data_IF_939716343042
#
_entry.id   IF_939716343042
#
_cell.length_a   1.000
_cell.length_b   1.000
_cell.length_c   1.000
_cell.angle_alpha   90.00
_cell.angle_beta   90.00
_cell.angle_gamma   90.00
#
_symmetry.space_group_name_H-M   'P 1'
#
loop_
_entity.id
_entity.type
_entity.pdbx_description
1 polymer ?
#
# COMPACT_ATOMS: atom_id res chain seq x y z
N UNK A 1 13.57 -21.67 -78.77
CA UNK A 1 12.10 -21.96 -78.05
C UNK A 1 12.95 -22.30 -76.38
N UNK A 2 12.54 -20.50 -75.93
CA UNK A 2 12.65 -20.48 -74.36
C UNK A 2 11.25 -20.47 -73.75
N UNK A 3 11.33 -21.50 -73.07
CA UNK A 3 10.43 -21.63 -72.27
C UNK A 3 9.85 -21.11 -70.91
N UNK A 4 9.03 -20.00 -70.90
CA UNK A 4 9.09 -19.50 -69.39
C UNK A 4 8.92 -20.07 -68.22
N UNK A 5 9.75 -20.04 -67.63
CA UNK A 5 10.22 -20.81 -65.89
C UNK A 5 8.96 -19.86 -65.20
N UNK A 6 8.77 -18.81 -65.23
CA UNK A 6 8.26 -17.84 -63.87
C UNK A 6 7.28 -18.10 -63.27
N UNK A 7 6.19 -19.43 -63.14
CA UNK A 7 4.99 -19.76 -62.99
C UNK A 7 5.15 -21.22 -62.01
N UNK A 8 6.67 -21.43 -61.57
CA UNK A 8 6.87 -22.54 -60.43
C UNK A 8 7.34 -21.49 -59.10
N UNK A 9 7.58 -20.45 -58.92
CA UNK A 9 7.89 -19.91 -58.02
C UNK A 9 6.73 -19.06 -56.77
N UNK A 10 5.59 -19.20 -57.68
CA UNK A 10 4.33 -18.42 -56.70
C UNK A 10 3.40 -19.29 -55.88
N UNK A 11 3.82 -20.84 -55.77
CA UNK A 11 3.15 -21.48 -54.95
C UNK A 11 3.40 -22.39 -53.87
N UNK A 12 4.28 -21.63 -53.15
CA UNK A 12 5.00 -22.09 -51.48
C UNK A 12 5.68 -21.02 -50.62
N UNK A 13 4.34 -19.92 -50.86
CA UNK A 13 3.69 -19.19 -49.11
C UNK A 13 2.93 -20.03 -48.73
N UNK A 14 3.08 -21.03 -47.61
CA UNK A 14 2.07 -20.95 -47.07
C UNK A 14 2.10 -19.83 -46.14
N UNK A 15 0.39 -19.52 -46.36
CA UNK A 15 -0.07 -18.72 -45.24
C UNK A 15 0.35 -19.61 -43.83
N UNK A 16 0.90 -19.25 -43.09
CA UNK A 16 1.55 -18.73 -42.03
C UNK A 16 -0.17 -18.39 -41.56
N UNK A 17 -1.15 -19.44 -40.98
CA UNK A 17 -2.31 -19.27 -40.42
C UNK A 17 -1.84 -18.35 -39.42
N UNK A 18 -1.79 -17.21 -39.25
CA UNK A 18 -1.42 -16.28 -37.72
C UNK A 18 -2.79 -17.43 -36.48
N UNK A 19 -1.83 -18.08 -35.94
CA UNK A 19 -2.43 -18.52 -35.17
C UNK A 19 -2.64 -17.86 -33.76
N UNK A 20 -3.72 -17.24 -33.53
CA UNK A 20 -4.24 -16.37 -32.33
C UNK A 20 -3.70 -17.68 -31.16
N UNK A 21 -2.64 -16.65 -30.39
CA UNK A 21 -2.30 -17.15 -29.20
C UNK A 21 -3.29 -17.35 -28.17
N UNK A 22 -4.25 -16.35 -28.09
CA UNK A 22 -5.33 -16.12 -26.93
C UNK A 22 -6.56 -17.70 -27.48
N UNK A 23 -6.58 -17.98 -28.48
CA UNK A 23 -7.21 -19.36 -28.87
C UNK A 23 -6.54 -20.67 -28.55
N UNK A 24 -4.60 -20.54 -28.44
CA UNK A 24 -4.06 -22.34 -28.02
C UNK A 24 -3.76 -21.72 -26.37
N UNK A 25 -3.90 -21.19 -26.05
CA UNK A 25 -3.49 -20.64 -24.72
C UNK A 25 -4.31 -20.31 -23.61
N UNK A 26 -5.76 -20.60 -23.44
CA UNK A 26 -6.75 -19.82 -22.76
C UNK A 26 -6.16 -19.88 -20.88
N UNK A 27 -5.30 -19.19 -20.65
CA UNK A 27 -5.02 -19.21 -19.27
C UNK A 27 -6.31 -18.40 -18.66
N UNK A 28 -7.18 -18.86 -17.95
CA UNK A 28 -7.91 -18.20 -16.47
C UNK A 28 -6.71 -17.96 -15.49
N UNK A 29 -6.48 -16.25 -15.89
CA UNK A 29 -5.60 -15.79 -13.83
C UNK A 29 -6.65 -16.08 -13.12
N UNK A 30 -6.16 -16.83 -12.10
CA UNK A 30 -7.28 -17.09 -10.71
C UNK A 30 -7.06 -15.73 -9.63
N UNK A 31 -8.38 -15.65 -9.28
CA UNK A 31 -8.60 -14.66 -9.08
C UNK A 31 -8.78 -14.81 -7.34
N UNK A 32 -8.22 -14.35 -6.43
CA UNK A 32 -8.72 -14.09 -4.62
C UNK A 32 -9.23 -13.11 -4.23
N UNK A 33 -9.66 -13.39 -2.89
CA UNK A 33 -10.66 -12.10 -2.33
C UNK A 33 -9.56 -12.22 -0.74
N UNK A 34 -9.39 -10.59 -0.91
CA UNK A 34 -8.43 -10.31 -0.07
C UNK A 34 -9.30 -9.51 1.44
N UNK A 35 -8.96 -9.92 2.61
CA UNK A 35 -9.94 -9.31 3.33
C UNK A 35 -8.88 -8.01 3.79
N UNK A 36 -10.05 -6.89 3.78
CA UNK A 36 -9.78 -5.29 4.10
C UNK A 36 -9.79 -5.20 5.64
N UNK A 37 -8.40 -4.93 6.13
CA UNK A 37 -8.26 -3.96 7.24
C UNK A 37 -9.43 -2.93 8.02
N UNK A 38 -9.73 -2.25 6.98
CA UNK A 38 -10.65 -1.14 7.15
C UNK A 38 -12.26 -1.82 7.69
N UNK A 39 -12.84 -3.02 6.71
CA UNK A 39 -13.51 -3.36 6.41
C UNK A 39 -14.90 -2.39 5.86
N UNK A 40 -14.20 -1.86 5.15
CA UNK A 40 -14.99 -0.51 3.98
C UNK A 40 -15.48 0.68 4.78
N UNK A 41 -15.19 0.55 6.08
CA UNK A 41 -15.53 1.77 7.02
C UNK A 41 -14.23 2.93 6.81
N UNK A 42 -14.40 4.28 6.62
CA UNK A 42 -13.68 5.34 6.12
C UNK A 42 -13.88 5.37 4.68
N UNK A 43 -14.40 4.42 3.84
CA UNK A 43 -15.10 5.49 2.64
C UNK A 43 -15.83 6.07 2.33
N UNK A 44 -16.24 7.17 1.97
CA UNK A 44 -17.25 7.70 1.72
C UNK A 44 -18.53 7.17 1.26
N UNK A 45 -19.83 7.35 1.26
CA UNK A 45 -20.78 6.79 1.01
C UNK A 45 -21.19 6.57 -0.97
N UNK A 46 -21.12 5.84 -1.27
CA UNK A 46 -21.04 5.61 -3.01
C UNK A 46 -19.78 5.11 -3.63
N UNK A 47 -18.75 5.37 -2.75
CA UNK A 47 -17.24 4.47 -3.13
C UNK A 47 -17.29 3.03 -3.16
N UNK A 48 -16.94 2.70 -4.20
CA UNK A 48 -17.30 0.93 -4.55
C UNK A 48 -16.55 -0.08 -3.07
N UNK A 49 -15.62 0.44 -2.00
CA UNK A 49 -15.40 -0.11 -0.70
C UNK A 49 -15.87 0.35 -0.06
N UNK A 50 -17.05 1.41 0.37
CA UNK A 50 -17.73 1.42 1.16
C UNK A 50 -18.52 0.28 1.86
N UNK A 51 -18.46 0.02 2.68
CA UNK A 51 -18.74 -0.91 3.64
C UNK A 51 -18.62 -2.36 3.09
N UNK A 52 -17.43 -2.90 2.36
CA UNK A 52 -17.08 -3.91 1.94
C UNK A 52 -15.88 -4.80 2.76
N UNK A 53 -16.18 -5.73 3.44
CA UNK A 53 -15.34 -6.44 3.84
C UNK A 53 -13.78 -6.91 3.06
N UNK A 54 -13.96 -6.98 1.69
CA UNK A 54 -13.23 -7.43 0.72
C UNK A 54 -13.12 -7.25 -0.16
N UNK A 55 -11.91 -6.99 -1.07
CA UNK A 55 -11.52 -7.32 -2.50
C UNK A 55 -11.25 -8.37 -3.06
N UNK A 56 -11.90 -8.01 -4.72
CA UNK A 56 -10.92 -9.10 -5.23
C UNK A 56 -10.21 -8.86 -6.32
N UNK A 57 -8.71 -9.50 -6.28
CA UNK A 57 -7.63 -9.03 -6.95
C UNK A 57 -7.21 -10.75 -8.12
N UNK A 58 -6.76 -10.67 -8.56
CA UNK A 58 -6.07 -11.71 -9.78
C UNK A 58 -4.69 -11.56 -8.88
N UNK A 59 -4.30 -12.81 -9.40
CA UNK A 59 -3.29 -13.34 -8.99
C UNK A 59 -1.93 -12.31 -10.25
N UNK A 60 -0.99 -12.48 -9.89
CA UNK A 60 0.27 -11.46 -10.39
C UNK A 60 0.45 -12.78 -11.74
N UNK A 61 1.36 -11.95 -12.55
CA UNK A 61 1.72 -12.64 -14.01
C UNK A 61 3.30 -11.99 -13.89
N UNK A 62 4.12 -12.97 -14.77
CA UNK A 62 5.15 -12.46 -15.35
C UNK A 62 5.23 -10.80 -15.37
N UNK A 63 3.97 -10.16 -16.05
CA UNK A 63 3.90 -9.03 -16.78
C UNK A 63 3.90 -7.88 -15.79
N UNK A 64 3.44 -8.53 -14.45
CA UNK A 64 3.19 -7.48 -13.50
C UNK A 64 5.08 -7.62 -12.42
N UNK A 65 5.56 -9.14 -12.57
CA UNK A 65 6.91 -8.60 -12.16
C UNK A 65 7.62 -7.55 -12.96
N UNK A 66 7.82 -7.29 -14.61
CA UNK A 66 8.21 -5.96 -15.01
C UNK A 66 7.79 -4.73 -14.53
N UNK A 67 6.36 -4.79 -13.80
CA UNK A 67 6.58 -3.40 -13.23
C UNK A 67 7.26 -2.72 -12.11
N UNK A 68 6.84 -3.98 -11.18
CA UNK A 68 7.98 -3.93 -10.28
C UNK A 68 9.19 -3.73 -10.11
N UNK A 69 10.18 -4.29 -11.51
CA UNK A 69 11.27 -3.83 -11.36
C UNK A 69 11.65 -2.93 -12.80
N UNK A 70 10.76 -2.03 -12.71
CA UNK A 70 10.72 -0.88 -13.91
C UNK A 70 11.45 0.66 -13.18
N UNK A 71 13.20 1.24 -13.45
CA UNK A 71 13.66 1.84 -12.94
C UNK A 71 12.89 3.68 -12.66
N UNK A 72 11.88 3.62 -14.20
CA UNK A 72 11.30 5.06 -14.03
C UNK A 72 10.43 4.88 -13.20
N UNK A 73 9.30 3.66 -13.14
CA UNK A 73 8.54 3.74 -11.66
C UNK A 73 8.87 3.41 -10.19
N UNK A 74 10.25 2.59 -10.28
CA UNK A 74 10.45 2.77 -9.09
C UNK A 74 11.07 4.29 -8.28
N UNK A 75 11.79 5.07 -9.26
CA UNK A 75 12.33 6.13 -9.05
C UNK A 75 11.28 7.17 -8.65
N UNK A 76 10.02 6.96 -9.45
CA UNK A 76 8.71 8.11 -9.05
C UNK A 76 8.03 7.57 -7.67
N UNK A 77 8.05 6.37 -6.95
CA UNK A 77 7.69 6.10 -6.39
C UNK A 77 6.19 5.13 -6.41
N UNK A 78 6.00 4.96 -8.19
CA UNK A 78 4.74 4.44 -9.02
C UNK A 78 4.69 3.04 -8.57
N UNK A 79 5.48 2.23 -8.62
CA UNK A 79 5.46 0.76 -8.85
C UNK A 79 4.61 0.29 -8.37
N UNK A 80 3.95 0.16 -7.09
CA UNK A 80 3.19 -0.41 -6.14
C UNK A 80 1.76 0.40 -6.81
N UNK A 81 1.26 1.46 -6.71
CA UNK A 81 0.17 2.04 -7.63
C UNK A 81 0.04 0.94 -8.51
N UNK A 82 1.45 0.74 -9.80
CA UNK A 82 0.25 0.39 -10.96
C UNK A 82 0.48 -0.77 -10.81
N UNK A 83 1.33 -1.84 -9.57
CA UNK A 83 0.93 -3.03 -9.56
C UNK A 83 -0.62 -3.31 -9.46
N UNK A 84 -1.28 -2.75 -7.77
CA UNK A 84 -2.48 -2.79 -7.16
C UNK A 84 -2.98 -2.45 -8.58
N UNK A 85 -2.98 -1.58 -9.14
CA UNK A 85 -4.19 -0.91 -10.59
C UNK A 85 -4.38 -2.10 -11.30
N UNK A 86 -3.54 -3.03 -11.66
CA UNK A 86 -3.37 -4.55 -12.55
C UNK A 86 -4.19 -5.51 -12.11
N UNK A 87 -3.84 -5.39 -10.86
CA UNK A 87 -3.96 -6.66 -9.89
C UNK A 87 -5.81 -6.18 -9.74
N UNK A 88 -5.90 -5.55 -9.60
CA UNK A 88 -7.53 -5.13 -9.09
C UNK A 88 -8.00 -5.46 -10.24
N UNK A 89 -9.68 -6.75 -9.81
CA UNK A 89 -10.71 -6.83 -10.66
C UNK A 89 -11.18 -6.03 -11.27
N UNK A 90 -11.96 -4.93 -10.05
CA UNK A 90 -12.78 -3.75 -10.37
C UNK A 90 -11.49 -3.15 -11.28
N UNK A 91 -12.22 -2.76 -11.91
CA UNK A 91 -11.37 -1.36 -13.03
C UNK A 91 -11.68 0.09 -12.92
N UNK A 92 -13.13 0.32 -11.80
CA UNK A 92 -13.35 1.47 -11.48
C UNK A 92 -12.93 1.75 -10.15
N UNK A 93 -11.94 1.14 -9.47
CA UNK A 93 -10.63 1.44 -8.27
C UNK A 93 -9.71 1.47 -8.60
N UNK A 94 -8.81 2.45 -8.39
CA UNK A 94 -7.64 2.98 -7.89
C UNK A 94 -6.58 3.06 -6.93
N UNK A 95 -5.42 1.89 -7.27
CA UNK A 95 -4.45 2.28 -5.72
C UNK A 95 -4.53 2.95 -5.08
N UNK A 96 -4.07 4.63 -5.62
CA UNK A 96 -4.55 5.65 -5.21
C UNK A 96 -5.69 6.25 -4.22
N UNK A 97 -6.35 5.95 -4.41
CA UNK A 97 -8.07 5.97 -3.37
C UNK A 97 -8.30 4.79 -2.49
N UNK A 98 -7.46 3.70 -2.64
CA UNK A 98 -7.37 2.50 -1.29
C UNK A 98 -6.85 3.66 -0.36
N UNK A 99 -7.62 3.22 0.92
CA UNK A 99 -6.95 3.30 2.48
C UNK A 99 -5.24 2.25 2.33
N UNK A 100 -4.22 3.11 3.54
CA UNK A 100 -3.11 2.56 3.20
C UNK A 100 -3.04 1.44 3.77
N UNK A 101 -3.96 1.25 5.22
CA UNK A 101 -4.16 -0.11 5.48
C UNK A 101 -4.30 -1.49 4.52
N UNK A 102 -5.65 -1.25 3.88
CA UNK A 102 -5.99 -2.34 2.71
C UNK A 102 -5.25 -2.45 1.38
N UNK A 103 -4.01 -1.07 1.21
CA UNK A 103 -3.20 -1.22 0.17
C UNK A 103 -2.04 -2.44 0.41
N UNK A 104 -1.79 -2.39 1.66
CA UNK A 104 -1.18 -2.86 2.59
C UNK A 104 -1.27 -4.47 2.15
N UNK A 105 -2.66 -4.91 2.97
CA UNK A 105 -3.48 -6.46 3.08
C UNK A 105 -3.12 -6.77 1.29
N UNK A 106 -3.50 -5.82 0.69
CA UNK A 106 -3.04 -6.12 -0.78
C UNK A 106 -1.89 -6.69 -1.57
N UNK A 107 -1.09 -5.70 -1.27
CA UNK A 107 0.38 -6.39 -1.66
C UNK A 107 1.18 -7.53 -0.78
N UNK A 108 0.59 -7.81 0.64
CA UNK A 108 0.77 -9.06 1.09
C UNK A 108 -0.10 -10.33 0.88
N UNK A 109 -1.08 -10.13 0.58
CA UNK A 109 -2.11 -11.20 -0.52
C UNK A 109 -1.06 -11.56 -2.00
N UNK A 110 -0.92 -10.36 -2.73
CA UNK A 110 -0.01 -10.44 -3.78
C UNK A 110 1.50 -11.41 -4.19
N UNK A 111 1.79 -10.65 -2.75
CA UNK A 111 3.11 -11.44 -2.05
C UNK A 111 2.93 -12.65 -1.99
N UNK A 112 1.83 -13.28 -1.40
CA UNK A 112 2.10 -14.43 -0.88
C UNK A 112 1.75 -15.57 -1.86
N UNK A 113 0.20 -15.22 -2.85
CA UNK A 113 -0.19 -16.12 -3.95
C UNK A 113 0.95 -16.09 -5.24
N UNK A 114 1.45 -14.82 -5.16
CA UNK A 114 3.19 -15.40 -5.66
C UNK A 114 4.14 -16.19 -5.88
N UNK A 115 4.55 -15.87 -4.37
CA UNK A 115 5.77 -16.33 -3.73
C UNK A 115 5.86 -17.33 -2.57
N UNK A 116 4.07 -17.51 -2.31
CA UNK A 116 4.74 -18.30 -0.71
C UNK A 116 4.58 -17.60 0.24
N UNK A 117 4.42 -17.64 1.26
CA UNK A 117 4.12 -17.17 2.79
C UNK A 117 5.30 -17.01 3.65
N UNK A 118 6.38 -18.35 2.79
CA UNK A 118 7.70 -17.40 3.65
C UNK A 118 8.66 -16.09 2.93
N UNK A 119 8.67 -15.02 3.53
CA UNK A 119 9.76 -14.38 3.32
C UNK A 119 11.07 -14.09 3.97
N UNK A 120 12.10 -14.47 3.39
CA UNK A 120 13.62 -14.50 3.70
C UNK A 120 14.34 -13.46 3.08
N UNK A 121 14.77 -12.31 4.63
CA UNK A 121 15.28 -11.12 4.32
C UNK A 121 16.85 -10.75 4.82
N UNK A 122 17.48 -9.80 4.36
CA UNK A 122 18.96 -9.28 5.47
C UNK A 122 18.36 -8.62 6.22
N UNK A 123 18.51 -8.82 7.84
CA UNK A 123 17.97 -7.61 8.52
C UNK A 123 19.85 -6.96 8.97
N UNK A 124 19.38 -6.10 9.57
CA UNK A 124 20.42 -5.56 10.56
C UNK A 124 20.02 -5.16 12.10
N UNK A 125 21.22 -6.00 12.22
CA UNK A 125 20.95 -6.00 13.80
C UNK A 125 20.82 -4.20 14.60
N UNK A 126 20.10 -3.99 15.02
CA UNK A 126 19.98 -2.98 15.59
C UNK A 126 21.52 -2.68 16.96
N UNK A 127 21.18 -3.35 17.56
CA UNK A 127 22.69 -3.12 18.52
C UNK A 127 24.18 -2.94 18.06
N UNK A 128 24.45 -4.73 17.37
CA UNK A 128 25.72 -4.38 16.53
C UNK A 128 26.17 -4.19 15.48
N UNK A 129 24.90 -4.47 14.17
CA UNK A 129 25.04 -3.47 12.70
C UNK A 129 25.35 -5.15 12.22
N UNK A 130 25.45 -6.01 12.86
CA UNK A 130 25.85 -7.58 12.43
C UNK A 130 23.91 -7.63 10.74
N UNK A 131 24.86 -7.98 9.69
CA UNK A 131 23.40 -8.54 8.99
C UNK A 131 23.25 -10.10 8.90
N UNK A 132 22.37 -10.13 9.28
CA UNK A 132 21.97 -11.89 8.87
C UNK A 132 21.09 -12.26 8.36
N UNK A 133 20.35 -13.05 7.50
CA UNK A 133 18.97 -13.75 7.22
C UNK A 133 18.62 -13.78 8.45
N UNK A 134 17.33 -13.38 7.73
CA UNK A 134 15.49 -13.85 8.88
C UNK A 134 14.37 -13.88 7.93
N UNK A 135 13.99 -14.95 8.48
CA UNK A 135 12.34 -15.69 7.96
C UNK A 135 11.24 -14.85 8.48
N UNK A 136 10.44 -14.20 7.63
CA UNK A 136 9.12 -14.24 8.33
C UNK A 136 8.04 -14.77 7.85
N UNK A 137 6.98 -14.97 8.45
CA UNK A 137 5.85 -16.29 8.10
C UNK A 137 4.42 -15.24 7.87
N UNK A 138 4.86 -14.40 6.73
CA UNK A 138 3.43 -13.91 6.38
C UNK A 138 2.07 -14.25 6.14
N UNK A 139 1.91 -15.49 6.79
CA UNK A 139 0.62 -16.05 6.93
C UNK A 139 0.21 -15.55 8.65
N UNK A 140 0.96 -15.21 9.60
CA UNK A 140 1.14 -14.55 10.81
C UNK A 140 0.10 -12.81 10.54
N UNK A 141 0.03 -12.53 9.53
CA UNK A 141 -0.32 -11.18 9.79
C UNK A 141 -1.16 -10.26 10.47
N UNK A 142 -0.79 -9.78 11.53
CA UNK A 142 -1.56 -9.07 12.71
C UNK A 142 -2.47 -7.87 11.87
N UNK A 143 -4.14 -7.95 11.50
CA UNK A 143 -4.94 -6.80 11.13
C UNK A 143 -5.81 -6.20 12.36
N UNK A 144 -5.16 -5.05 12.29
CA UNK A 144 -5.88 -3.59 13.14
C UNK A 144 -6.65 -3.08 12.57
N UNK A 145 -8.40 -3.43 13.44
CA UNK A 145 -9.14 -2.87 12.94
C UNK A 145 -9.38 -1.64 13.31
N UNK A 146 -10.06 -0.26 12.90
CA UNK A 146 -10.58 1.17 13.39
C UNK A 146 -10.99 0.49 14.81
N UNK A 147 -10.36 1.32 15.45
CA UNK A 147 -11.07 1.13 17.03
C UNK A 147 -11.72 2.98 17.31
N UNK A 148 -12.90 2.40 17.39
CA UNK A 148 -13.93 3.69 17.93
C UNK A 148 -13.99 3.87 19.18
N UNK A 149 -12.71 4.67 19.95
CA UNK A 149 -12.93 5.09 21.53
C UNK A 149 -14.27 5.98 21.65
N UNK A 150 -15.30 6.25 23.00
CA UNK A 150 -15.99 6.93 23.40
C UNK A 150 -15.59 8.40 22.74
N UNK A 151 -14.73 9.24 23.21
CA UNK A 151 -14.28 10.21 22.48
C UNK A 151 -13.87 10.11 20.93
N UNK A 152 -14.44 9.53 19.97
CA UNK A 152 -14.31 9.19 18.70
C UNK A 152 -15.52 8.89 17.61
N UNK A 153 -15.97 10.54 17.29
CA UNK A 153 -17.23 10.29 16.75
C UNK A 153 -17.29 9.93 14.94
N UNK A 154 -17.92 8.89 14.17
CA UNK A 154 -17.82 9.04 13.00
C UNK A 154 -18.73 9.75 12.24
N UNK A 155 -18.57 10.48 11.10
CA UNK A 155 -19.43 11.82 10.30
C UNK A 155 -19.36 10.89 8.96
N UNK A 156 -21.01 11.37 8.82
CA UNK A 156 -21.88 10.70 7.38
C UNK A 156 -20.76 10.57 6.02
N UNK A 157 -19.45 11.64 6.34
CA UNK A 157 -18.87 11.80 5.12
C UNK A 157 -17.56 10.64 5.04
N UNK A 158 -17.75 9.60 6.26
CA UNK A 158 -16.34 8.90 6.44
C UNK A 158 -15.27 9.08 6.95
N UNK A 159 -15.32 10.27 7.43
CA UNK A 159 -14.57 10.97 8.62
C UNK A 159 -14.15 10.63 9.94
N UNK A 160 -13.83 11.19 10.85
CA UNK A 160 -13.65 11.21 12.00
C UNK A 160 -13.56 12.47 12.77
N UNK A 161 -14.12 12.64 14.00
CA UNK A 161 -14.11 13.56 14.69
C UNK A 161 -13.96 13.60 16.28
N UNK A 162 -12.70 14.20 16.62
CA UNK A 162 -12.12 14.13 17.98
C UNK A 162 -12.04 15.48 18.68
N UNK A 163 -12.61 15.65 20.17
CA UNK A 163 -12.02 17.17 20.75
C UNK A 163 -10.94 16.71 21.80
N UNK A 164 -10.33 17.45 21.57
CA UNK A 164 -8.91 17.47 22.69
C UNK A 164 -9.68 17.44 24.03
N UNK A 165 -8.63 17.11 25.24
CA UNK A 165 -8.79 17.01 26.36
C UNK A 165 -9.07 18.47 27.14
N UNK A 166 -8.05 18.91 26.62
CA UNK A 166 -8.22 20.39 27.40
C UNK A 166 -8.57 21.63 26.71
N UNK A 167 -7.84 21.96 25.57
CA UNK A 167 -9.25 22.83 24.78
C UNK A 167 -10.13 22.69 24.05
N UNK A 168 -10.81 21.60 23.84
CA UNK A 168 -12.16 21.39 23.65
C UNK A 168 -11.83 21.52 22.31
N UNK A 169 -10.84 21.51 21.54
CA UNK A 169 -10.93 21.64 20.11
C UNK A 169 -11.80 20.40 19.38
N UNK A 170 -12.34 20.45 18.56
CA UNK A 170 -13.10 19.72 17.64
C UNK A 170 -11.84 20.01 16.36
N UNK A 171 -11.21 18.40 16.17
CA UNK A 171 -10.51 17.89 15.26
C UNK A 171 -10.88 17.16 14.28
N UNK A 172 -11.60 17.50 13.05
CA UNK A 172 -11.77 16.46 11.87
C UNK A 172 -10.84 15.85 11.21
N UNK A 173 -10.55 14.13 11.65
CA UNK A 173 -9.61 13.50 10.77
C UNK A 173 -10.21 12.60 9.53
N UNK A 174 -9.43 12.50 8.34
CA UNK A 174 -9.90 11.32 7.73
C UNK A 174 -8.71 10.24 7.46
N UNK A 175 -8.82 8.78 6.96
CA UNK A 175 -7.76 8.15 6.96
C UNK A 175 -6.80 8.68 5.46
N UNK A 176 -5.84 7.75 5.72
CA UNK A 176 -5.02 8.41 4.79
C UNK A 176 -4.62 7.04 3.45
N UNK A 177 -4.83 7.52 2.33
CA UNK A 177 -4.74 6.96 1.26
C UNK A 177 -3.37 6.88 0.38
N UNK A 178 -3.74 5.87 -0.74
CA UNK A 178 -2.34 5.78 -1.84
C UNK A 178 -1.96 7.06 -2.47
N UNK A 179 -2.64 8.60 -2.70
CA UNK A 179 -2.41 9.42 -2.62
C UNK A 179 -1.41 10.32 -1.81
N UNK A 180 -2.19 10.16 -0.34
CA UNK A 180 -1.38 10.37 0.72
C UNK A 180 0.57 10.19 0.66
N UNK A 181 0.39 8.70 0.66
CA UNK A 181 1.63 8.06 0.66
C UNK A 181 2.86 8.45 -0.50
N UNK A 182 2.08 8.62 -1.56
CA UNK A 182 3.04 9.09 -2.91
C UNK A 182 3.43 10.73 -2.50
N UNK A 183 3.05 11.28 -1.69
CA UNK A 183 3.02 12.37 -1.46
C UNK A 183 4.16 12.55 0.15
N UNK A 184 3.79 12.19 0.85
CA UNK A 184 5.07 11.47 1.99
C UNK A 184 5.99 11.02 1.88
N UNK A 185 6.05 9.95 0.56
CA UNK A 185 7.13 9.35 0.10
C UNK A 185 8.14 11.24 -1.30
N UNK A 186 7.57 11.52 -1.83
CA UNK A 186 8.07 12.78 -2.37
C UNK A 186 8.08 13.73 -1.20
N UNK A 187 7.99 14.03 -0.20
CA UNK A 187 8.54 14.94 1.03
C UNK A 187 9.88 14.18 1.85
N UNK A 188 10.00 12.64 2.41
CA UNK A 188 10.90 12.49 2.38
C UNK A 188 12.19 12.39 1.86
N UNK A 189 12.32 11.71 0.57
CA UNK A 189 12.88 12.56 -0.83
C UNK A 189 13.43 13.76 -1.16
N UNK A 190 12.88 14.71 -0.40
CA UNK A 190 13.70 16.17 -0.80
C UNK A 190 14.26 16.70 0.32
N UNK A 191 13.72 16.20 1.97
CA UNK A 191 14.11 16.55 2.76
C UNK A 191 14.97 14.78 3.18
N UNK A 192 16.42 15.56 3.01
CA UNK A 192 17.30 14.36 3.34
C UNK A 192 18.05 14.95 5.12
N UNK A 193 17.00 15.47 5.89
CA UNK A 193 17.22 16.04 7.28
C UNK A 193 15.74 15.86 8.32
N UNK A 194 15.10 14.96 8.18
CA UNK A 194 14.09 13.92 8.83
C UNK A 194 13.48 15.78 9.78
N UNK A 195 13.21 16.65 9.23
CA UNK A 195 12.67 17.78 9.82
C UNK A 195 11.45 17.78 9.90
N UNK A 196 10.64 18.44 11.15
CA UNK A 196 8.89 18.28 10.40
C UNK A 196 7.93 17.37 9.85
N UNK A 197 8.35 16.06 10.46
CA UNK A 197 7.76 14.46 9.87
C UNK A 197 6.53 14.62 10.42
N UNK A 198 6.11 14.31 11.63
CA UNK A 198 5.05 14.83 12.64
C UNK A 198 3.72 15.49 12.12
N UNK A 199 4.19 16.79 11.75
CA UNK A 199 3.70 17.85 11.35
C UNK A 199 2.62 17.69 9.86
N UNK A 200 3.68 17.52 8.98
CA UNK A 200 3.50 17.63 7.52
C UNK A 200 2.55 15.95 8.18
N UNK A 201 2.67 14.74 8.46
CA UNK A 201 1.53 13.58 8.46
C UNK A 201 0.37 14.27 8.91
N UNK A 202 0.25 15.11 10.57
CA UNK A 202 -0.96 15.36 10.73
C UNK A 202 -1.79 16.55 9.58
N UNK A 203 -1.27 17.10 8.89
CA UNK A 203 -1.75 18.01 7.75
C UNK A 203 -2.43 17.23 6.65
N UNK A 204 -1.89 15.91 6.45
CA UNK A 204 -2.24 14.67 5.62
C UNK A 204 -3.89 14.73 5.65
N UNK A 205 -3.88 13.88 7.37
CA UNK A 205 -5.15 14.15 7.87
C UNK A 205 -6.70 14.58 8.36
N UNK A 206 -5.56 15.79 9.15
CA UNK A 206 -6.91 16.53 9.44
C UNK A 206 -7.71 17.15 8.36
N UNK A 207 -8.72 17.19 8.22
CA UNK A 207 -9.59 17.83 7.29
C UNK A 207 -10.11 19.30 7.74
N UNK A 208 -10.35 19.18 8.75
CA UNK A 208 -10.87 20.62 9.83
C UNK A 208 -10.98 20.97 11.05
N UNK A 209 -10.82 21.84 11.62
CA UNK A 209 -10.54 22.03 12.96
C UNK A 209 -11.38 23.27 13.60
N UNK A 210 -12.75 22.79 14.51
CA UNK A 210 -13.53 23.67 14.47
C UNK A 210 -14.54 24.07 13.75
N UNK A 211 -14.79 22.64 12.60
CA UNK A 211 -15.08 23.43 11.46
C UNK A 211 -14.53 24.04 10.44
N UNK A 212 -13.69 24.25 10.61
CA UNK A 212 -12.62 25.37 9.40
C UNK A 212 -11.72 24.53 8.25
N UNK A 213 -11.87 24.42 7.58
CA UNK A 213 -11.02 23.82 6.22
C UNK A 213 -10.28 24.30 5.85
N UNK A 214 -10.06 25.47 6.13
CA UNK A 214 -8.89 26.69 5.72
C UNK A 214 -7.37 25.90 5.49
N UNK A 215 -6.30 25.85 4.85
CA UNK A 215 -5.26 25.34 5.42
C UNK A 215 -4.08 26.49 6.14
N UNK A 216 -4.41 27.71 6.38
CA UNK A 216 -4.11 28.39 7.12
C UNK A 216 -4.73 27.98 8.91
N UNK A 217 -6.11 27.52 9.05
CA UNK A 217 -6.39 27.50 10.03
C UNK A 217 -5.63 26.15 10.39
N UNK A 218 -6.01 24.85 9.78
CA UNK A 218 -5.10 23.66 10.50
C UNK A 218 -3.45 24.04 10.73
N UNK A 219 -2.80 24.86 9.27
CA UNK A 219 -1.37 24.60 9.75
C UNK A 219 -1.34 25.80 11.61
N UNK A 220 -2.31 26.54 11.59
CA UNK A 220 -1.82 27.65 12.80
C UNK A 220 -2.04 26.50 13.81
N UNK A 221 -3.09 25.49 14.23
CA UNK A 221 -3.08 24.61 15.22
C UNK A 221 -2.01 23.83 15.05
N UNK A 222 -2.14 22.90 13.94
CA UNK A 222 -0.34 21.96 14.07
C UNK A 222 0.61 22.76 14.34
N UNK A 223 0.99 24.36 14.29
CA UNK A 223 1.94 24.77 14.87
C UNK A 223 1.64 25.29 16.56
N UNK A 224 0.73 25.33 17.02
CA UNK A 224 0.59 25.76 18.25
C UNK A 224 -0.78 25.39 18.88
N UNK A 225 -0.74 24.29 18.91
CA UNK A 225 -1.36 23.46 19.69
C UNK A 225 -0.71 22.70 20.87
N UNK A 226 -0.69 22.58 22.05
CA UNK A 226 0.06 22.02 23.25
C UNK A 226 0.76 20.29 22.75
N UNK A 227 1.55 20.00 23.11
CA UNK A 227 2.14 18.98 22.73
C UNK A 227 1.53 18.05 22.87
N UNK A 228 0.83 17.59 24.15
CA UNK A 228 -0.05 16.94 24.95
C UNK A 228 -1.17 16.85 23.88
N UNK A 229 -1.98 17.90 23.74
CA UNK A 229 -3.40 17.70 22.41
C UNK A 229 -3.18 17.07 20.76
N UNK A 230 -1.70 17.59 20.72
CA UNK A 230 -1.23 16.79 19.66
C UNK A 230 -1.36 15.75 19.50
N UNK A 231 -0.03 15.40 20.69
CA UNK A 231 -0.40 13.45 21.07
C UNK A 231 -1.22 13.06 20.98
N UNK A 232 -2.37 13.67 21.70
CA UNK A 232 -3.81 12.63 22.06
C UNK A 232 -4.59 12.60 20.57
N UNK A 233 -4.21 13.97 19.51
CA UNK A 233 -4.60 13.60 18.07
C UNK A 233 -3.98 12.49 17.33
N UNK A 234 -2.67 12.81 17.65
CA UNK A 234 -2.24 11.57 16.74
C UNK A 234 -2.44 10.25 17.51
N UNK A 235 -2.70 9.75 18.57
CA UNK A 235 -2.90 8.50 18.92
C UNK A 235 -4.04 7.63 18.88
N UNK A 236 -5.01 8.80 18.78
CA UNK A 236 -6.81 8.91 18.12
C UNK A 236 -6.67 8.50 16.65
N UNK A 237 -5.81 8.96 16.13
CA UNK A 237 -5.56 8.72 14.29
C UNK A 237 -4.83 7.77 14.79
N UNK A 238 -3.91 6.90 15.01
CA UNK A 238 -3.73 5.75 15.10
C UNK A 238 -4.01 4.58 15.77
N UNK A 239 -5.08 4.65 16.37
CA UNK A 239 -6.03 4.36 17.08
C UNK A 239 -7.28 3.88 15.67
N UNK A 240 -7.44 4.23 14.88
CA UNK A 240 -8.33 4.92 13.93
C UNK A 240 -7.97 3.71 12.68
N UNK A 241 -6.89 4.54 12.60
CA UNK A 241 -6.10 3.85 10.99
C UNK A 241 -5.75 2.39 10.85
N UNK A 242 -7.06 1.81 10.14
CA UNK A 242 -6.61 0.53 9.68
C UNK A 242 -5.39 -0.17 9.73
N UNK A 243 -4.59 -1.13 10.09
CA UNK A 243 -3.26 -1.48 9.50
C UNK A 243 -3.09 -2.90 9.56
N UNK A 244 -2.33 -3.29 8.47
CA UNK A 244 -1.74 -4.85 8.70
C UNK A 244 -0.08 -4.83 9.27
N UNK A 245 -0.17 -5.61 10.27
CA UNK A 245 1.48 -5.95 10.42
C UNK A 245 1.91 -7.40 10.14
N UNK A 246 3.24 -7.45 10.17
CA UNK A 246 3.86 -8.85 10.33
C UNK A 246 5.04 -8.68 11.00
N UNK A 247 5.24 -9.15 11.87
CA UNK A 247 6.44 -8.99 12.73
C UNK A 247 6.94 -10.37 13.28
N UNK A 248 8.12 -10.66 13.55
CA UNK A 248 9.04 -11.37 13.95
C UNK A 248 9.78 -11.35 14.99
N UNK A 249 10.31 -12.53 15.63
CA UNK A 249 11.10 -11.97 16.83
C UNK A 249 12.72 -12.26 16.36
N UNK A 250 13.07 -11.68 16.24
CA UNK A 250 14.73 -11.52 15.80
C UNK A 250 15.66 -11.82 17.17
N UNK A 251 16.35 -12.90 16.47
CA UNK A 251 17.93 -12.83 17.66
C UNK A 251 19.59 -12.57 16.67
N UNK A 252 19.85 -11.95 17.46
CA UNK A 252 21.38 -11.46 16.59
C UNK A 252 21.98 -12.79 16.95
N UNK A 253 22.55 -13.72 15.77
CA UNK A 253 23.39 -14.27 15.94
C UNK A 253 25.23 -14.01 16.65
N UNK A 254 25.29 -12.65 16.73
CA UNK A 254 26.57 -12.05 16.57
C UNK A 254 26.23 -11.55 18.65
N UNK A 255 25.35 -10.91 18.94
CA UNK A 255 25.41 -10.26 19.84
C UNK A 255 24.44 -10.70 20.86
N UNK A 256 23.55 -12.07 20.24
CA UNK A 256 22.49 -12.26 21.38
C UNK A 256 21.58 -11.44 22.02
N UNK A 257 20.91 -10.03 21.12
CA UNK A 257 20.26 -9.34 20.85
C UNK A 257 18.69 -9.95 20.41
N UNK A 258 18.05 -9.54 21.39
CA UNK A 258 16.48 -9.85 20.90
C UNK A 258 15.41 -8.78 20.74
N UNK A 259 14.71 -8.54 19.61
CA UNK A 259 13.73 -7.88 19.03
C UNK A 259 12.95 -8.22 17.96
N UNK A 260 11.83 -7.64 18.49
CA UNK A 260 10.37 -7.70 16.98
C UNK A 260 11.17 -6.70 16.30
N UNK A 261 10.92 -7.59 14.98
CA UNK A 261 11.17 -7.17 13.54
C UNK A 261 9.81 -6.75 13.05
N UNK A 262 9.40 -5.58 12.33
CA UNK A 262 8.70 -5.16 11.62
C UNK A 262 8.86 -5.55 9.93
N UNK A 263 8.07 -6.49 8.99
CA UNK A 263 8.21 -5.64 7.52
C UNK A 263 8.05 -4.93 7.04
N UNK A 264 8.58 -4.44 5.98
CA UNK A 264 8.52 -2.87 5.85
C UNK A 264 7.65 -3.06 4.28
N UNK A 265 6.43 -3.09 3.81
CA UNK A 265 5.72 -2.91 2.67
C UNK A 265 6.53 -1.85 1.27
N UNK A 266 7.49 -2.54 1.18
CA UNK A 266 8.05 -1.42 -0.52
C UNK A 266 8.47 -2.68 -1.42
N UNK A 267 9.30 -1.63 -2.48
CA UNK A 267 9.25 -2.85 -3.50
C UNK A 267 10.39 -3.81 -3.59
N UNK A 268 11.24 -4.13 -2.44
CA UNK A 268 12.48 -4.59 -1.94
C UNK A 268 11.40 -6.17 -1.13
N UNK A 269 10.29 -5.72 -0.70
CA UNK A 269 9.29 -7.14 -0.25
C UNK A 269 9.54 -7.87 -1.63
N UNK A 270 9.53 -7.85 -2.73
CA UNK A 270 8.68 -8.50 -3.61
C UNK A 270 10.23 -9.68 -4.21
N UNK A 271 11.33 -9.33 -3.60
CA UNK A 271 12.63 -9.78 -4.18
C UNK A 271 13.60 -9.36 -3.05
N UNK A 272 13.74 -9.69 -1.84
CA UNK A 272 14.89 -9.48 -0.62
C UNK A 272 16.09 -9.54 -1.30
N UNK A 273 16.65 -10.42 -2.70
CA UNK A 273 17.69 -10.61 -2.48
C UNK A 273 18.62 -10.23 -3.26
N UNK A 274 17.97 -8.58 -4.22
CA UNK A 274 18.47 -8.47 -5.09
C UNK A 274 19.55 -7.01 -4.61
#
# INVERSE_FOLDING_TARGET
>A
MRRNNENRTKSRRQQEQSVDPAALLDFVTPTEFVELPSKGIGYPSGHPLHNQETIEIRFMTAKDEDILTSRSLLKKGLALDRLIDNLLVDKTLKAKDIIVGDRNAIIIAARSSAYGYVYETKVECPNCGNKQKHEFDLSKADIHEPLLGEDIKELDNGNYAVSTPYSKIEVEMRLLTGRDEAVIFKLMNKNKEGDAILSTQMKLYIVSVNGHKQDNVIEHFINNVPAAEARYVRNAYKDLAPTIEIKGDFECESCNHEQELEVPFNTDFFWPDR
#
